data_IF_826426283524
#
_entry.id   IF_826426283524
#
_cell.length_a   1.000
_cell.length_b   1.000
_cell.length_c   1.000
_cell.angle_alpha   90.00
_cell.angle_beta   90.00
_cell.angle_gamma   90.00
#
_symmetry.space_group_name_H-M   'P 1'
#
loop_
_entity.id
_entity.type
_entity.pdbx_description
1 polymer ?
#
# COMPACT_ATOMS: atom_id res chain seq x y z
N UNK A 1 21.79 36.70 -18.82
CA UNK A 1 21.79 35.37 -17.06
C UNK A 1 20.62 33.74 -18.10
N UNK A 2 21.94 33.10 -18.59
CA UNK A 2 21.48 31.87 -18.83
C UNK A 2 21.18 30.96 -17.65
N UNK A 3 19.93 30.30 -17.34
CA UNK A 3 19.56 29.74 -16.72
C UNK A 3 19.92 28.05 -16.69
N UNK A 4 20.51 27.80 -15.56
CA UNK A 4 21.85 26.46 -15.20
C UNK A 4 20.59 25.89 -15.65
N UNK A 5 20.49 24.43 -16.23
CA UNK A 5 19.76 23.03 -16.17
C UNK A 5 19.45 22.74 -15.23
N UNK A 6 18.98 22.15 -14.72
CA UNK A 6 18.04 21.61 -13.34
C UNK A 6 18.57 20.35 -13.25
N UNK A 7 18.91 19.54 -12.57
CA UNK A 7 19.89 18.30 -12.21
C UNK A 7 18.59 17.63 -12.45
N UNK A 8 18.71 16.61 -13.36
CA UNK A 8 16.91 15.62 -13.00
C UNK A 8 17.26 14.71 -11.82
N UNK A 9 16.20 14.80 -11.02
CA UNK A 9 16.30 14.17 -9.93
C UNK A 9 16.41 12.57 -10.18
N UNK A 10 17.03 11.77 -9.92
CA UNK A 10 17.01 10.23 -10.35
C UNK A 10 15.79 9.79 -9.53
N UNK A 11 14.79 9.18 -9.50
CA UNK A 11 13.77 9.16 -8.63
C UNK A 11 14.31 7.36 -8.74
N UNK A 12 14.90 7.06 -7.31
CA UNK A 12 15.41 5.83 -7.11
C UNK A 12 14.57 5.12 -5.89
N UNK A 13 13.54 4.67 -6.50
CA UNK A 13 13.28 3.19 -5.28
C UNK A 13 11.58 3.40 -5.45
N UNK A 14 11.08 3.08 -6.61
CA UNK A 14 9.50 2.69 -5.97
C UNK A 14 9.60 0.98 -6.52
N UNK A 15 9.09 0.47 -5.13
CA UNK A 15 8.52 -1.18 -5.21
C UNK A 15 7.74 -1.43 -6.45
N UNK A 16 8.52 -2.46 -7.21
CA UNK A 16 8.01 -3.06 -8.87
C UNK A 16 6.52 -3.46 -8.33
N UNK A 17 5.72 -3.21 -9.15
CA UNK A 17 4.52 -3.54 -9.34
C UNK A 17 4.69 -5.03 -9.58
N UNK A 18 3.75 -6.42 -8.87
CA UNK A 18 4.11 -8.04 -9.73
C UNK A 18 3.47 -8.18 -10.79
N UNK A 19 5.03 -7.82 -11.73
CA UNK A 19 4.81 -8.10 -13.05
C UNK A 19 4.42 -9.56 -13.57
N UNK A 20 3.02 -9.60 -13.98
CA UNK A 20 2.61 -10.80 -15.30
C UNK A 20 3.59 -10.34 -16.42
N UNK A 21 4.29 -11.51 -16.81
CA UNK A 21 5.11 -11.73 -18.10
C UNK A 21 3.86 -11.02 -19.11
N UNK A 22 3.66 -10.18 -19.14
CA UNK A 22 3.02 -9.37 -20.46
C UNK A 22 4.23 -8.72 -21.71
N UNK A 23 4.62 -9.00 -22.67
CA UNK A 23 4.74 -8.39 -23.56
C UNK A 23 4.72 -6.71 -22.85
N UNK A 24 5.83 -6.14 -23.43
CA UNK A 24 5.84 -4.65 -22.68
C UNK A 24 5.28 -3.98 -24.61
N UNK A 25 3.90 -4.04 -23.97
CA UNK A 25 2.88 -3.00 -25.08
C UNK A 25 3.09 -1.34 -24.38
N UNK A 26 3.80 -0.49 -24.95
CA UNK A 26 3.68 0.94 -24.75
C UNK A 26 2.56 1.33 -23.84
N UNK A 27 2.11 1.43 -22.40
CA UNK A 27 1.60 1.71 -21.88
C UNK A 27 0.82 3.15 -22.15
N UNK A 28 -0.36 3.35 -22.03
CA UNK A 28 -1.17 4.47 -22.45
C UNK A 28 -0.33 5.51 -20.95
N UNK A 29 -1.13 6.73 -21.48
CA UNK A 29 -1.06 8.24 -20.83
C UNK A 29 -2.07 8.40 -19.85
N UNK A 30 -3.43 7.48 -19.94
CA UNK A 30 -4.13 7.38 -18.90
C UNK A 30 -4.58 6.02 -18.25
N UNK A 31 -5.35 6.07 -17.07
CA UNK A 31 -5.59 4.33 -16.64
C UNK A 31 -6.73 4.69 -15.41
N UNK A 32 -7.21 3.06 -15.52
CA UNK A 32 -7.98 3.79 -14.14
C UNK A 32 -7.11 2.91 -13.06
N UNK A 33 -7.36 3.83 -11.89
CA UNK A 33 -6.90 2.69 -10.47
C UNK A 33 -7.69 2.61 -10.24
N UNK A 34 -8.16 0.90 -9.61
CA UNK A 34 -8.74 0.85 -9.12
C UNK A 34 -8.52 -0.32 -7.66
N UNK A 35 -9.41 0.25 -6.56
CA UNK A 35 -9.33 -0.56 -5.17
C UNK A 35 -10.47 -1.66 -5.04
N UNK A 36 -9.85 -3.16 -4.95
CA UNK A 36 -11.28 -3.84 -4.81
C UNK A 36 -11.24 -4.00 -3.27
N UNK A 37 -11.47 -2.99 -2.54
CA UNK A 37 -12.12 -3.15 -0.87
C UNK A 37 -13.05 -4.36 -0.90
N UNK A 38 -13.12 -4.57 0.35
CA UNK A 38 -14.51 -5.27 0.80
C UNK A 38 -15.55 -5.05 0.67
N UNK A 39 -16.19 -3.59 1.05
CA UNK A 39 -16.98 -3.37 1.29
C UNK A 39 -17.61 -2.13 0.36
N UNK A 40 -16.48 -1.11 -0.14
CA UNK A 40 -16.67 0.04 -1.11
C UNK A 40 -15.28 -0.37 -2.48
N UNK A 41 -16.05 -0.45 -3.36
CA UNK A 41 -14.94 -0.48 -4.51
C UNK A 41 -14.73 1.55 -4.70
N UNK A 42 -13.30 1.43 -4.91
CA UNK A 42 -13.33 3.10 -5.21
C UNK A 42 -12.01 2.93 -6.56
N UNK A 43 -12.43 4.11 -7.05
CA UNK A 43 -11.88 4.18 -8.45
C UNK A 43 -11.05 5.60 -8.68
N UNK A 44 -10.08 6.05 -9.39
CA UNK A 44 -9.49 6.63 -9.82
C UNK A 44 -9.26 6.94 -11.45
N UNK A 45 -9.67 8.01 -12.30
CA UNK A 45 -8.83 8.19 -13.70
C UNK A 45 -7.28 9.25 -13.14
N UNK A 46 -6.89 9.04 -13.79
CA UNK A 46 -5.15 9.57 -14.05
C UNK A 46 -4.99 9.36 -15.42
N UNK A 47 -4.46 10.65 -15.37
CA UNK A 47 -3.69 11.16 -16.87
C UNK A 47 -2.19 11.43 -16.72
N UNK A 48 -1.53 11.14 -17.15
CA UNK A 48 -0.27 11.38 -17.40
C UNK A 48 0.25 12.84 -18.48
N UNK A 49 0.82 13.95 -18.16
CA UNK A 49 0.68 15.06 -19.28
C UNK A 49 2.35 15.17 -18.94
N UNK A 50 2.95 15.19 -20.12
CA UNK A 50 4.02 15.17 -20.38
C UNK A 50 5.14 14.03 -19.02
N UNK A 51 6.49 14.51 -18.44
CA UNK A 51 6.97 13.64 -18.21
C UNK A 51 7.03 12.57 -16.60
N UNK A 52 6.56 14.37 -16.02
CA UNK A 52 6.17 14.25 -14.42
C UNK A 52 4.80 15.07 -13.84
N UNK A 53 3.78 15.28 -14.69
CA UNK A 53 2.65 15.87 -14.37
C UNK A 53 1.66 14.50 -14.77
N UNK A 54 0.89 14.81 -13.13
CA UNK A 54 -0.12 13.70 -13.10
C UNK A 54 -1.53 14.06 -13.01
N UNK A 55 -2.93 13.81 -13.26
CA UNK A 55 -4.22 14.82 -13.17
C UNK A 55 -5.19 13.97 -13.11
N UNK A 56 -5.91 14.17 -12.00
CA UNK A 56 -7.23 13.54 -11.64
C UNK A 56 -7.97 14.15 -12.47
N UNK A 57 -8.98 13.45 -13.53
CA UNK A 57 -9.73 13.74 -14.06
C UNK A 57 -11.48 13.09 -13.71
N UNK A 58 -11.54 12.15 -12.90
CA UNK A 58 -12.39 11.54 -12.19
C UNK A 58 -12.12 10.58 -11.14
N UNK A 59 -13.46 10.42 -10.42
CA UNK A 59 -12.90 9.36 -9.39
C UNK A 59 -14.45 8.79 -8.52
N UNK A 60 -14.89 7.93 -8.30
CA UNK A 60 -15.81 7.12 -8.21
C UNK A 60 -15.83 6.38 -6.33
N UNK A 61 -16.60 6.18 -6.19
CA UNK A 61 -16.62 4.80 -4.77
C UNK A 61 -18.43 4.75 -4.97
N UNK A 62 -18.08 3.06 -5.00
CA UNK A 62 -19.45 2.34 -4.84
C UNK A 62 -19.05 1.23 -3.74
N UNK A 63 -20.15 1.20 -2.92
CA UNK A 63 -20.67 0.08 -2.29
C UNK A 63 -20.89 -1.50 -3.01
N UNK A 64 -20.57 -2.13 -2.23
CA UNK A 64 -20.38 -3.72 -2.93
C UNK A 64 -21.04 -4.25 -2.03
N UNK A 65 -21.64 -5.76 -2.77
CA UNK A 65 -21.90 -6.74 -1.51
C UNK A 65 -20.88 -7.76 -0.70
N UNK A 66 -21.13 -7.69 0.18
CA UNK A 66 -19.82 -8.38 1.18
C UNK A 66 -19.26 -9.25 0.46
N UNK A 67 -19.92 -10.60 -0.14
CA UNK A 67 -19.37 -11.46 -1.08
C UNK A 67 -19.73 -11.32 -1.97
N UNK A 68 -18.51 -11.30 -3.31
CA UNK A 68 -19.16 -11.53 -4.56
C UNK A 68 -18.26 -12.85 -5.07
N UNK A 69 -18.92 -14.40 -5.00
CA UNK A 69 -18.96 -15.41 -5.32
C UNK A 69 -18.19 -15.59 -6.24
N UNK A 70 -18.99 -14.78 -7.79
CA UNK A 70 -18.36 -15.53 -9.38
C UNK A 70 -17.63 -14.08 -10.07
N UNK A 71 -17.52 -14.08 -10.71
CA UNK A 71 -16.52 -13.45 -11.79
C UNK A 71 -17.65 -12.74 -12.77
N UNK A 72 -19.12 -13.26 -12.59
CA UNK A 72 -19.92 -12.50 -12.94
C UNK A 72 -20.49 -11.52 -12.22
N UNK A 73 -19.81 -11.38 -10.95
CA UNK A 73 -21.06 -10.99 -10.01
C UNK A 73 -19.66 -9.91 -9.92
N UNK A 74 -18.94 -10.05 -9.74
CA UNK A 74 -17.78 -8.97 -9.76
C UNK A 74 -17.50 -8.06 -11.08
N UNK A 75 -17.95 -8.58 -12.30
CA UNK A 75 -17.35 -8.05 -13.56
C UNK A 75 -18.79 -7.19 -13.60
N UNK A 76 -19.82 -7.09 -13.00
CA UNK A 76 -20.93 -6.53 -12.80
C UNK A 76 -21.11 -5.24 -11.62
N UNK A 77 -19.88 -5.20 -11.18
CA UNK A 77 -19.77 -4.20 -9.80
C UNK A 77 -18.81 -3.33 -10.70
N UNK A 78 -17.89 -4.07 -11.33
CA UNK A 78 -16.90 -3.53 -11.94
C UNK A 78 -17.02 -2.69 -13.09
N UNK A 79 -17.99 -2.98 -13.80
CA UNK A 79 -18.84 -2.52 -15.09
C UNK A 79 -19.82 -1.20 -14.52
N UNK A 80 -20.35 -0.95 -13.17
CA UNK A 80 -20.98 -0.23 -12.26
C UNK A 80 -20.09 1.27 -12.23
N UNK A 81 -18.94 0.70 -11.66
CA UNK A 81 -17.85 1.40 -10.88
C UNK A 81 -17.35 2.65 -12.09
N UNK A 82 -16.91 1.45 -13.59
CA UNK A 82 -16.46 2.15 -14.90
C UNK A 82 -17.24 3.01 -15.16
N UNK A 83 -18.34 2.90 -15.01
CA UNK A 83 -19.62 3.79 -15.52
C UNK A 83 -19.75 5.27 -14.47
N UNK A 84 -19.39 4.92 -13.56
CA UNK A 84 -19.56 6.15 -12.21
C UNK A 84 -18.45 7.37 -12.60
N UNK A 85 -16.85 6.42 -12.93
CA UNK A 85 -15.96 7.15 -13.14
C UNK A 85 -16.34 7.97 -14.83
N UNK A 86 -16.85 7.37 -15.42
CA UNK A 86 -16.75 7.46 -16.89
C UNK A 86 -15.66 8.05 -17.70
N UNK A 87 -15.65 8.90 -18.53
CA UNK A 87 -14.69 8.80 -19.57
C UNK A 87 -14.01 7.75 -20.10
N UNK A 88 -12.78 7.65 -20.59
CA UNK A 88 -11.82 6.39 -21.17
C UNK A 88 -10.76 6.39 -20.81
N UNK A 89 -10.03 4.94 -20.76
CA UNK A 89 -8.60 5.02 -20.20
C UNK A 89 -8.10 3.84 -20.75
N UNK A 90 -6.56 4.22 -20.93
CA UNK A 90 -6.14 3.60 -21.81
C UNK A 90 -5.52 1.64 -21.51
N UNK A 91 -5.05 2.15 -19.78
CA UNK A 91 -5.23 1.32 -19.24
C UNK A 91 -6.35 0.55 -17.70
N UNK A 92 -6.16 -0.20 -17.35
CA UNK A 92 -6.84 -0.51 -15.81
C UNK A 92 -5.45 -1.17 -14.93
N UNK A 93 -4.85 -0.46 -14.19
CA UNK A 93 -4.65 -1.44 -12.88
C UNK A 93 -5.37 -1.35 -11.32
N UNK A 94 -4.99 -2.60 -10.75
CA UNK A 94 -6.30 -3.12 -9.85
C UNK A 94 -5.59 -3.33 -8.80
N UNK A 95 -5.76 -3.03 -7.43
CA UNK A 95 -5.32 -2.76 -6.01
C UNK A 95 -6.17 -4.18 -5.39
N UNK A 96 -5.74 -4.95 -4.73
CA UNK A 96 -6.68 -6.05 -4.01
C UNK A 96 -5.93 -5.48 -2.63
N UNK A 97 -7.23 -5.73 -1.81
CA UNK A 97 -7.23 -5.96 -0.32
C UNK A 97 -7.83 -7.22 0.43
N UNK A 98 -6.92 -7.99 0.45
CA UNK A 98 -7.31 -9.73 0.57
C UNK A 98 -6.89 -9.79 1.76
N UNK A 99 -7.24 -10.48 3.04
CA UNK A 99 -7.07 -10.79 4.31
C UNK A 99 -6.19 -12.21 4.43
N UNK A 100 -6.39 -12.84 2.73
CA UNK A 100 -6.00 -13.82 2.48
C UNK A 100 -4.44 -14.11 1.39
N UNK A 101 -4.06 -12.70 1.44
CA UNK A 101 -2.77 -12.11 0.40
C UNK A 101 -1.61 -12.28 1.89
N UNK A 102 -0.52 -12.43 1.26
CA UNK A 102 0.51 -12.70 1.49
C UNK A 102 1.73 -11.16 1.39
N UNK A 103 2.38 -10.66 2.23
CA UNK A 103 2.99 -9.04 2.22
C UNK A 103 4.05 -9.74 3.76
N UNK A 104 5.57 -10.37 3.05
CA UNK A 104 6.43 -10.03 4.13
C UNK A 104 7.80 -10.07 3.50
N UNK A 105 8.71 -8.91 4.47
CA UNK A 105 10.15 -8.83 3.75
C UNK A 105 11.07 -9.43 4.35
N UNK A 106 11.55 -10.06 3.87
CA UNK A 106 12.72 -11.46 3.83
C UNK A 106 14.00 -10.89 3.99
N UNK A 107 15.12 -11.65 4.59
CA UNK A 107 16.27 -11.64 4.20
C UNK A 107 16.77 -12.71 3.77
N UNK A 108 17.73 -12.55 2.49
CA UNK A 108 18.24 -13.88 2.16
C UNK A 108 19.77 -13.11 1.38
N UNK A 109 20.34 -14.45 1.05
CA UNK A 109 21.82 -13.60 0.44
C UNK A 109 21.18 -13.42 -1.28
N UNK A 110 22.06 -12.82 -1.47
CA UNK A 110 21.83 -12.05 -2.99
C UNK A 110 21.49 -13.06 -3.94
N UNK A 111 19.75 -13.36 -4.20
CA UNK A 111 19.37 -14.19 -5.37
C UNK A 111 18.71 -13.28 -5.77
N UNK A 112 18.97 -14.18 -7.93
CA UNK A 112 18.17 -13.64 -8.38
C UNK A 112 16.49 -13.68 -8.28
N UNK A 113 16.14 -12.61 -8.60
CA UNK A 113 14.40 -12.56 -8.47
C UNK A 113 13.84 -14.05 -8.78
N UNK A 114 13.82 -14.43 -10.18
CA UNK A 114 13.39 -15.58 -10.82
C UNK A 114 13.61 -17.05 -10.14
N UNK A 115 14.90 -17.27 -9.65
CA UNK A 115 15.49 -18.36 -8.51
C UNK A 115 14.39 -18.16 -7.24
N UNK A 116 15.22 -16.91 -6.60
CA UNK A 116 14.02 -16.75 -5.20
C UNK A 116 12.56 -17.02 -5.53
N UNK A 117 11.58 -16.68 -6.22
CA UNK A 117 10.38 -16.78 -7.20
C UNK A 117 10.60 -18.19 -6.94
N UNK A 118 11.39 -18.86 -7.21
CA UNK A 118 11.06 -20.32 -7.67
C UNK A 118 11.03 -21.32 -6.64
N UNK A 119 12.27 -20.40 -5.90
CA UNK A 119 12.41 -21.07 -4.28
C UNK A 119 11.59 -20.71 -3.80
N UNK A 120 10.75 -19.96 -3.01
CA UNK A 120 9.52 -19.67 -2.38
C UNK A 120 8.90 -20.53 -2.82
N UNK A 121 8.12 -21.20 -4.14
CA UNK A 121 7.41 -21.47 -4.49
C UNK A 121 7.29 -23.06 -3.80
N UNK A 122 8.59 -23.36 -3.91
CA UNK A 122 8.65 -24.34 -3.52
C UNK A 122 8.87 -24.83 -1.88
N UNK A 123 9.66 -23.63 -1.61
CA UNK A 123 9.73 -23.63 0.46
C UNK A 123 9.04 -22.90 1.05
N UNK A 124 8.34 -22.31 0.86
CA UNK A 124 7.29 -20.63 1.07
C UNK A 124 7.39 -21.21 2.80
N UNK A 125 7.06 -22.88 3.27
CA UNK A 125 7.26 -22.79 4.53
C UNK A 125 8.35 -22.39 5.10
N UNK A 126 9.53 -23.02 4.96
CA UNK A 126 10.46 -22.49 5.42
C UNK A 126 11.03 -21.12 6.09
N UNK A 127 11.04 -20.41 4.62
CA UNK A 127 11.34 -18.73 4.30
C UNK A 127 10.31 -18.03 5.09
N UNK A 128 8.59 -18.54 4.58
CA UNK A 128 7.71 -17.36 5.00
C UNK A 128 6.58 -17.55 5.96
N UNK A 129 7.13 -19.36 6.91
CA UNK A 129 6.08 -19.61 7.96
C UNK A 129 4.83 -19.83 7.07
N UNK A 130 4.74 -20.25 5.69
CA UNK A 130 3.42 -20.29 5.14
C UNK A 130 3.47 -21.47 4.08
N UNK A 131 2.67 -22.25 3.50
CA UNK A 131 2.49 -22.98 2.48
C UNK A 131 1.96 -22.21 1.34
N UNK A 132 2.84 -21.82 0.00
CA UNK A 132 2.71 -21.00 -0.94
C UNK A 132 2.39 -21.84 -2.45
N UNK A 133 2.04 -22.67 -2.26
CA UNK A 133 1.54 -23.34 -3.40
C UNK A 133 0.59 -23.20 -4.17
N UNK A 134 -0.72 -22.74 -3.33
CA UNK A 134 -1.58 -22.04 -4.21
C UNK A 134 -1.68 -20.57 -3.72
N UNK A 135 -0.21 -19.73 -4.32
CA UNK A 135 0.03 -18.22 -4.32
C UNK A 135 0.55 -18.06 -5.58
N UNK A 136 -0.05 -17.18 -5.92
CA UNK A 136 0.76 -16.33 -7.49
C UNK A 136 1.48 -15.62 -6.26
N UNK A 137 2.70 -15.71 -6.34
CA UNK A 137 4.14 -14.86 -5.79
C UNK A 137 4.96 -14.30 -6.80
N UNK A 138 4.90 -13.01 -6.27
CA UNK A 138 5.91 -12.05 -6.66
C UNK A 138 7.09 -11.80 -5.75
N UNK A 139 7.94 -11.15 -5.74
CA UNK A 139 9.43 -10.41 -5.06
C UNK A 139 9.99 -9.79 -5.67
N UNK A 140 10.69 -8.27 -5.22
CA UNK A 140 11.70 -7.34 -5.26
C UNK A 140 12.33 -7.27 -4.40
N UNK A 141 13.82 -6.41 -4.82
CA UNK A 141 15.01 -6.58 -3.26
C UNK A 141 13.85 -5.17 -3.20
N UNK A 142 14.27 -4.98 -1.90
CA UNK A 142 14.08 -3.26 -0.84
C UNK A 142 15.29 -2.57 -1.31
N UNK A 143 15.52 -1.82 -1.90
CA UNK A 143 16.45 -1.00 -1.95
C UNK A 143 17.25 -1.17 -0.26
N UNK A 144 18.59 -1.35 -0.37
CA UNK A 144 19.14 -1.11 0.48
C UNK A 144 20.03 0.07 0.44
N UNK A 145 20.52 0.95 1.41
CA UNK A 145 21.53 1.86 0.44
C UNK A 145 23.28 1.58 0.69
N UNK A 146 23.09 1.63 -0.59
CA UNK A 146 24.75 1.07 -1.03
C UNK A 146 25.61 2.07 0.22
N UNK A 147 25.89 0.73 1.10
CA UNK A 147 27.04 1.03 1.64
C UNK A 147 28.41 1.15 1.18
N UNK A 148 28.97 2.34 0.13
CA UNK A 148 30.36 2.55 -0.32
C UNK A 148 30.83 1.63 0.35
N UNK A 149 31.11 0.36 -0.36
CA UNK A 149 32.08 -0.61 0.33
C UNK A 149 33.44 -0.22 -0.20
N UNK A 150 34.34 0.77 0.38
CA UNK A 150 35.55 0.87 0.24
C UNK A 150 36.35 -0.22 0.22
N UNK A 151 36.77 0.06 -0.96
CA UNK A 151 37.18 -1.30 -1.81
C UNK A 151 38.83 -0.73 -1.16
N UNK A 152 39.50 -1.41 -0.32
CA UNK A 152 40.72 -1.47 0.76
C UNK A 152 41.69 -1.82 -0.66
N UNK A 153 42.75 -0.86 -1.57
CA UNK A 153 43.45 -1.44 -2.46
C UNK A 153 44.28 -1.87 -1.81
N UNK A 154 44.90 -2.59 -1.03
CA UNK A 154 45.97 -3.28 -0.73
C UNK A 154 47.22 -2.71 -1.86
N UNK A 155 47.98 -1.90 -1.33
CA UNK A 155 49.53 -1.82 -1.61
C UNK A 155 50.42 -2.73 -0.47
N UNK A 156 51.15 -3.65 -1.58
CA UNK A 156 52.54 -4.35 -1.44
C UNK A 156 53.08 -3.70 -0.56
N UNK A 157 53.16 -4.52 0.76
CA UNK A 157 54.20 -4.41 1.32
C UNK A 157 54.63 -6.15 2.48
N UNK A 158 55.92 -6.14 1.86
CA UNK A 158 56.55 -7.58 2.51
C UNK A 158 56.66 -7.57 4.03
N UNK A 159 56.48 -8.68 4.66
CA UNK A 159 57.00 -8.59 6.30
C UNK A 159 56.54 -9.49 6.69
N UNK A 160 57.15 -10.90 7.14
CA UNK A 160 57.39 -12.04 7.89
C UNK A 160 56.43 -12.42 8.96
N UNK A 161 55.32 -12.90 9.25
CA UNK A 161 55.64 -13.88 10.44
C UNK A 161 54.36 -13.94 11.13
N UNK A 162 53.99 -14.87 11.44
CA UNK A 162 52.81 -15.78 12.24
C UNK A 162 51.47 -15.85 11.78
N UNK A 163 51.41 -17.46 12.54
CA UNK A 163 50.02 -17.65 12.31
C UNK A 163 48.89 -17.29 12.93
N UNK A 164 47.86 -16.42 12.41
CA UNK A 164 46.72 -16.41 13.17
C UNK A 164 45.53 -16.97 12.76
N UNK A 165 44.66 -17.70 13.19
CA UNK A 165 43.78 -18.53 13.13
C UNK A 165 42.37 -17.60 12.43
N UNK A 166 42.45 -17.73 11.05
CA UNK A 166 41.89 -17.80 10.23
C UNK A 166 39.88 -18.36 10.92
N UNK A 167 39.32 -17.47 12.01
CA UNK A 167 37.96 -17.49 12.21
C UNK A 167 37.76 -16.48 11.33
N UNK A 168 37.42 -16.85 10.07
CA UNK A 168 36.65 -15.98 8.79
C UNK A 168 34.70 -16.55 8.91
N UNK A 169 34.40 -16.09 9.61
CA UNK A 169 32.58 -16.19 9.41
C UNK A 169 32.56 -14.87 8.38
N UNK A 170 32.85 -15.67 6.95
CA UNK A 170 32.05 -14.95 5.52
C UNK A 170 31.17 -14.88 5.56
N UNK A 171 30.47 -14.00 6.79
CA UNK A 171 28.89 -13.33 6.39
C UNK A 171 28.62 -13.36 5.38
N UNK A 172 28.02 -14.04 4.50
CA UNK A 172 27.50 -13.56 3.25
C UNK A 172 26.39 -12.64 2.96
N UNK A 173 26.98 -11.55 2.51
CA UNK A 173 25.89 -9.85 3.05
C UNK A 173 24.41 -10.87 2.30
N UNK A 174 23.44 -9.70 3.33
CA UNK A 174 22.23 -10.32 2.98
C UNK A 174 21.42 -9.33 2.10
N UNK A 175 20.62 -9.65 1.69
CA UNK A 175 19.25 -8.61 0.66
C UNK A 175 17.93 -8.75 1.56
N UNK A 176 17.38 -7.55 1.21
CA UNK A 176 15.99 -7.60 1.74
C UNK A 176 14.98 -7.83 0.58
N UNK A 177 14.32 -8.70 0.56
CA UNK A 177 13.33 -8.83 -0.27
C UNK A 177 11.90 -8.50 0.18
N UNK A 178 10.99 -8.21 -0.85
CA UNK A 178 9.34 -7.70 -0.38
C UNK A 178 8.65 -8.86 -1.37
N UNK A 179 8.37 -9.71 -0.41
CA UNK A 179 7.38 -10.97 -1.01
C UNK A 179 5.92 -10.97 -0.90
N UNK A 180 5.43 -10.63 -1.95
CA UNK A 180 4.14 -10.48 -2.08
C UNK A 180 3.64 -11.77 -2.67
N UNK A 181 2.01 -11.99 -2.39
CA UNK A 181 1.15 -13.36 -2.56
C UNK A 181 -0.08 -13.17 -3.02
N UNK A 182 -0.72 -13.65 -3.54
CA UNK A 182 -1.89 -13.66 -3.46
C UNK A 182 -2.36 -15.08 -3.81
N UNK A 183 -4.14 -16.09 -3.55
CA UNK A 183 -4.33 -16.77 -3.72
C UNK A 183 -4.51 -17.05 -5.69
N UNK A 184 -4.56 -17.82 -6.09
CA UNK A 184 -4.49 -18.44 -7.44
C UNK A 184 -6.19 -18.08 -7.76
N UNK A 185 -7.35 -18.63 -6.75
CA UNK A 185 -8.22 -18.40 -7.03
C UNK A 185 -9.10 -17.07 -7.09
N UNK A 186 -8.23 -16.19 -6.06
CA UNK A 186 -9.14 -14.82 -6.15
C UNK A 186 -7.88 -14.34 -7.81
N UNK A 187 -6.85 -14.11 -7.76
CA UNK A 187 -6.03 -13.68 -8.90
C UNK A 187 -7.02 -14.11 -10.60
N UNK A 188 -7.43 -15.36 -10.21
CA UNK A 188 -8.45 -15.75 -11.25
C UNK A 188 -9.67 -15.07 -11.50
N UNK A 189 -10.46 -15.07 -10.51
CA UNK A 189 -11.76 -14.37 -10.56
C UNK A 189 -11.06 -13.05 -10.69
N UNK A 190 -10.45 -12.35 -10.49
CA UNK A 190 -10.19 -10.99 -10.60
C UNK A 190 -10.21 -10.85 -12.33
N UNK A 191 -9.05 -11.75 -13.07
CA UNK A 191 -8.69 -11.99 -14.09
C UNK A 191 -9.93 -12.38 -15.10
N UNK A 192 -11.03 -13.00 -14.65
CA UNK A 192 -12.11 -13.38 -15.70
C UNK A 192 -13.01 -12.32 -15.54
N UNK A 193 -13.13 -11.51 -14.29
CA UNK A 193 -14.29 -10.49 -14.64
C UNK A 193 -13.66 -9.22 -15.11
N UNK A 194 -12.36 -8.83 -15.23
CA UNK A 194 -11.78 -8.26 -16.08
C UNK A 194 -11.85 -7.77 -17.32
N UNK A 195 -11.53 -9.45 -17.92
CA UNK A 195 -11.93 -9.33 -19.52
C UNK A 195 -13.39 -9.38 -19.74
N UNK A 196 -14.78 -9.80 -18.90
CA UNK A 196 -16.10 -9.52 -18.94
C UNK A 196 -16.44 -8.50 -18.80
N UNK A 197 -15.94 -7.46 -18.69
CA UNK A 197 -15.73 -5.92 -18.67
C UNK A 197 -15.48 -5.45 -20.18
N UNK A 198 -14.58 -6.01 -20.94
CA UNK A 198 -13.64 -5.40 -21.84
C UNK A 198 -12.53 -4.45 -21.66
N UNK A 199 -11.68 -4.51 -20.17
CA UNK A 199 -11.27 -3.50 -19.74
C UNK A 199 -10.33 -4.73 -18.76
N UNK A 200 -9.20 -5.31 -19.74
CA UNK A 200 -8.07 -6.05 -18.94
C UNK A 200 -7.72 -5.54 -17.55
N UNK A 201 -7.28 -6.14 -16.97
CA UNK A 201 -6.08 -5.77 -15.72
C UNK A 201 -4.75 -5.58 -16.20
N UNK A 202 -3.94 -4.63 -16.65
CA UNK A 202 -2.25 -4.41 -16.89
C UNK A 202 -2.02 -4.90 -16.04
N UNK A 203 -2.40 -4.44 -14.49
CA UNK A 203 -1.62 -4.35 -12.89
C UNK A 203 -2.60 -5.48 -12.36
N UNK A 204 -1.90 -6.07 -11.64
CA UNK A 204 -2.66 -6.16 -10.13
C UNK A 204 -1.54 -6.22 -9.14
N UNK A 205 -2.08 -5.49 -8.17
CA UNK A 205 -1.07 -5.06 -7.04
C UNK A 205 -1.89 -5.08 -5.67
N UNK A 206 -0.91 -5.16 -5.15
CA UNK A 206 -1.44 -5.67 -3.34
C UNK A 206 -1.78 -3.86 -2.36
N UNK A 207 -2.99 -3.99 -2.09
CA UNK A 207 -2.80 -2.68 -1.19
C UNK A 207 -2.09 -1.88 -0.65
N UNK A 208 -1.58 -2.47 0.30
CA UNK A 208 -0.73 -2.26 1.46
C UNK A 208 0.86 -1.39 -0.09
N UNK A 209 1.25 -1.87 -0.62
CA UNK A 209 2.22 -1.70 -1.60
C UNK A 209 1.68 -0.50 -2.53
N UNK A 210 0.44 -0.46 -3.52
CA UNK A 210 -0.01 0.72 -3.06
C UNK A 210 -0.13 2.08 -2.37
N UNK A 211 -0.57 1.80 -1.38
CA UNK A 211 -0.68 2.54 -0.27
C UNK A 211 0.95 3.76 -0.13
N UNK A 212 1.67 2.27 -0.37
CA UNK A 212 3.02 3.34 0.10
C UNK A 212 3.82 3.67 -1.15
N UNK A 213 3.21 3.40 -2.01
CA UNK A 213 3.43 3.74 -3.58
C UNK A 213 3.02 5.62 -3.53
N UNK A 214 1.72 5.76 -2.88
CA UNK A 214 0.74 6.84 -3.16
C UNK A 214 1.71 7.79 -2.03
N UNK A 215 1.97 7.58 -0.87
CA UNK A 215 2.65 7.79 -0.09
C UNK A 215 3.80 8.77 -0.31
N UNK A 216 5.00 8.13 -1.05
CA UNK A 216 6.16 8.19 -2.07
C UNK A 216 5.57 9.43 -2.97
N UNK A 217 4.35 9.23 -3.84
CA UNK A 217 4.36 10.47 -4.62
C UNK A 217 3.85 11.50 -4.05
N UNK A 218 3.06 11.26 -2.84
CA UNK A 218 2.53 12.82 -2.75
C UNK A 218 3.74 13.54 -1.77
N UNK A 219 3.87 12.79 -0.60
CA UNK A 219 5.10 13.42 0.30
C UNK A 219 6.36 12.78 0.15
N UNK A 220 7.14 13.22 -1.28
CA UNK A 220 8.27 12.56 -1.54
C UNK A 220 9.64 13.21 -0.68
N UNK A 221 9.51 14.28 0.09
CA UNK A 221 10.43 15.02 0.98
C UNK A 221 10.86 13.98 2.22
N UNK A 222 8.92 13.39 2.74
CA UNK A 222 8.91 13.03 3.84
C UNK A 222 9.93 11.64 3.79
N UNK A 223 9.03 10.98 2.83
CA UNK A 223 9.49 9.83 2.17
C UNK A 223 10.77 9.14 1.94
N UNK A 224 11.69 10.41 1.78
CA UNK A 224 13.19 10.16 1.68
C UNK A 224 13.61 10.06 2.79
N UNK A 225 13.10 11.36 4.11
CA UNK A 225 14.24 11.82 4.66
C UNK A 225 13.84 11.38 6.33
N UNK A 226 12.52 10.97 6.47
CA UNK A 226 11.62 11.06 7.61
C UNK A 226 11.29 9.17 8.08
N UNK A 227 11.33 9.02 9.20
CA UNK A 227 10.27 7.44 9.59
C UNK A 227 9.49 7.96 10.09
N UNK A 228 8.54 7.56 8.97
CA UNK A 228 6.67 7.68 9.09
C UNK A 228 5.91 6.43 9.30
N UNK A 229 4.77 6.57 9.79
CA UNK A 229 4.23 5.71 9.66
C UNK A 229 2.29 5.58 9.24
N UNK A 230 2.03 4.55 8.05
CA UNK A 230 1.03 4.84 7.12
C UNK A 230 0.12 4.05 8.24
N UNK A 231 -0.91 4.76 8.66
CA UNK A 231 -2.38 3.60 9.07
C UNK A 231 -3.48 3.33 8.19
N UNK A 232 -3.60 2.93 7.36
CA UNK A 232 -4.81 2.41 6.31
C UNK A 232 -5.68 1.54 7.00
N UNK A 233 -7.15 2.23 7.47
CA UNK A 233 -8.61 1.81 8.43
C UNK A 233 -9.08 1.42 7.16
N UNK A 234 -9.54 0.16 6.83
CA UNK A 234 -10.35 -0.79 5.43
C UNK A 234 -11.34 -1.01 6.61
N UNK A 235 -12.42 -2.09 5.99
CA UNK A 235 -13.43 -2.38 6.09
C UNK A 235 -13.14 -3.56 7.28
N UNK A 236 -12.55 -4.60 6.79
CA UNK A 236 -12.31 -5.84 7.54
C UNK A 236 -11.35 -5.78 8.47
N UNK A 237 -9.95 -5.30 7.92
CA UNK A 237 -8.57 -4.91 8.25
C UNK A 237 -8.10 -3.38 8.46
N UNK A 238 -6.85 -3.48 8.98
CA UNK A 238 -6.45 -2.10 9.13
C UNK A 238 -4.58 -2.62 8.89
N UNK A 239 -4.28 -1.82 8.01
CA UNK A 239 -2.87 -2.18 7.75
C UNK A 239 -2.07 -1.07 8.20
N UNK A 240 -0.75 -1.57 8.98
CA UNK A 240 0.22 -0.69 9.37
C UNK A 240 1.55 -0.31 8.77
N UNK A 241 2.21 0.26 7.44
CA UNK A 241 3.08 0.13 6.74
C UNK A 241 4.62 1.49 7.72
N UNK A 242 4.82 0.63 7.94
CA UNK A 242 6.99 1.70 8.67
C UNK A 242 7.68 2.24 7.39
N UNK A 243 8.07 2.86 7.03
CA UNK A 243 9.31 3.98 5.92
C UNK A 243 10.11 4.04 6.63
N UNK A 244 10.80 4.46 6.48
CA UNK A 244 12.17 4.88 6.53
C UNK A 244 13.51 5.10 5.75
N UNK A 245 14.08 6.59 5.10
CA UNK A 245 15.00 6.90 3.85
C UNK A 245 14.67 5.82 2.87
N UNK A 246 13.19 6.09 2.20
CA UNK A 246 12.70 5.29 1.15
C UNK A 246 12.84 3.55 1.27
N UNK A 247 12.86 3.52 2.02
CA UNK A 247 12.37 1.63 2.78
C UNK A 247 10.90 1.67 3.01
N UNK A 248 10.15 0.39 3.00
CA UNK A 248 9.81 -0.29 3.15
C UNK A 248 10.20 -1.34 4.53
N UNK A 249 10.14 -0.70 5.64
CA UNK A 249 10.54 -1.47 7.23
C UNK A 249 9.79 -2.32 7.72
N UNK A 250 8.34 -2.31 7.90
CA UNK A 250 7.59 -3.18 8.58
C UNK A 250 6.00 -2.84 7.95
N UNK A 251 5.46 -4.08 7.83
CA UNK A 251 4.18 -4.37 7.14
C UNK A 251 3.47 -5.19 7.98
N UNK A 252 2.37 -4.39 8.73
CA UNK A 252 1.44 -5.32 9.42
C UNK A 252 -0.35 -5.17 8.93
N UNK A 253 -0.61 -6.20 8.91
CA UNK A 253 -2.04 -6.37 9.00
C UNK A 253 -2.74 -6.51 10.50
N UNK A 254 -3.53 -6.05 10.67
CA UNK A 254 -4.63 -6.24 11.92
C UNK A 254 -5.90 -6.16 11.75
N UNK A 255 -6.52 -7.26 12.26
CA UNK A 255 -7.90 -7.58 12.24
C UNK A 255 -9.26 -6.80 13.27
N UNK A 256 -8.56 -5.67 12.61
CA UNK A 256 -9.72 -4.66 13.02
C UNK A 256 -10.09 -3.55 11.65
N UNK A 257 -11.52 -3.24 11.59
CA UNK A 257 -11.64 -2.09 10.57
C UNK A 257 -13.37 -1.83 10.89
N UNK A 258 -13.69 -1.03 9.80
CA UNK A 258 -15.23 -0.51 10.10
C UNK A 258 -16.22 -1.31 10.69
N UNK A 259 -16.33 -2.66 10.05
CA UNK A 259 -16.83 -3.88 10.42
C UNK A 259 -16.84 -4.34 11.90
N UNK A 260 -15.63 -4.35 12.50
CA UNK A 260 -15.26 -4.40 13.77
C UNK A 260 -15.85 -3.03 15.09
N UNK A 261 -16.37 -2.15 14.24
CA UNK A 261 -16.74 -0.83 14.61
C UNK A 261 -17.84 -0.75 14.86
N UNK A 262 -18.70 -1.41 13.71
CA UNK A 262 -19.85 -1.17 13.17
C UNK A 262 -20.50 -2.49 14.09
N UNK A 263 -19.70 -3.91 15.06
CA UNK A 263 -20.31 -4.37 15.53
C UNK A 263 -20.39 -4.23 17.01
N UNK A 264 -19.43 -3.34 17.09
CA UNK A 264 -19.05 -2.87 18.68
C UNK A 264 -20.54 -2.10 19.17
N UNK A 265 -20.91 -0.87 18.21
CA UNK A 265 -21.98 0.19 18.23
C UNK A 265 -23.41 -0.49 18.51
N UNK A 266 -23.23 -1.81 17.78
CA UNK A 266 -24.72 -2.75 17.54
C UNK A 266 -24.62 -3.89 18.62
N UNK A 267 -23.99 -3.81 19.29
CA UNK A 267 -23.96 -5.19 20.05
C UNK A 267 -24.61 -5.17 21.75
N UNK A 268 -25.37 -4.00 22.26
CA UNK A 268 -26.23 -3.85 22.79
C UNK A 268 -27.43 -3.75 22.01
N UNK A 269 -27.86 -4.12 21.01
CA UNK A 269 -28.78 -4.05 20.24
C UNK A 269 -29.96 -2.71 20.15
N UNK A 270 -29.15 -1.77 20.42
CA UNK A 270 -30.13 -0.18 20.18
C UNK A 270 -30.02 0.54 19.38
N UNK A 271 -29.27 -0.12 18.51
CA UNK A 271 -28.98 0.57 16.96
C UNK A 271 -28.60 -1.04 16.14
N UNK A 272 -29.59 -0.59 14.85
CA UNK A 272 -28.98 -1.54 13.51
C UNK A 272 -27.52 -1.14 12.85
N UNK A 273 -27.14 -2.06 12.29
CA UNK A 273 -25.70 -1.94 10.95
C UNK A 273 -25.94 -0.57 10.34
N UNK A 274 -27.32 -0.07 10.24
CA UNK A 274 -27.31 0.99 9.02
C UNK A 274 -27.04 2.72 9.61
N UNK A 275 -27.70 2.38 11.05
CA UNK A 275 -27.71 3.38 11.79
C UNK A 275 -26.39 3.30 12.34
N UNK A 276 -25.88 2.39 13.02
CA UNK A 276 -24.54 2.16 12.88
C UNK A 276 -23.56 3.11 12.51
N UNK A 277 -23.17 2.71 10.69
CA UNK A 277 -22.86 3.65 10.13
C UNK A 277 -23.14 4.70 9.71
N UNK A 278 -24.33 5.29 9.96
CA UNK A 278 -24.63 6.67 9.55
C UNK A 278 -23.81 7.52 10.42
N UNK A 279 -23.77 7.20 11.80
CA UNK A 279 -23.26 7.60 13.21
C UNK A 279 -21.99 7.39 12.53
N UNK A 280 -21.16 6.45 12.21
CA UNK A 280 -19.39 6.20 11.99
C UNK A 280 -19.67 7.72 11.18
N UNK A 281 -20.22 7.88 9.97
CA UNK A 281 -20.08 8.57 8.59
C UNK A 281 -20.24 10.30 9.35
N UNK A 282 -21.23 10.34 10.04
CA UNK A 282 -21.52 11.51 10.70
C UNK A 282 -20.61 12.38 11.83
N UNK A 283 -19.83 11.10 11.82
CA UNK A 283 -18.64 11.28 13.30
C UNK A 283 -19.37 11.75 14.77
N UNK A 284 -20.66 11.18 15.03
CA UNK A 284 -22.00 11.51 16.28
C UNK A 284 -20.83 11.15 17.52
N UNK A 285 -20.73 12.44 18.67
CA UNK A 285 -19.84 12.23 19.66
C UNK A 285 -20.56 10.79 20.71
N UNK A 286 -21.56 10.94 20.52
CA UNK A 286 -22.06 10.06 21.34
C UNK A 286 -21.82 8.53 21.10
N UNK A 287 -20.87 8.01 20.18
CA UNK A 287 -20.05 6.92 19.66
C UNK A 287 -18.00 7.23 20.17
N UNK A 288 -17.91 8.58 21.06
CA UNK A 288 -17.16 8.49 21.84
C UNK A 288 -16.39 7.52 22.51
N UNK A 289 -17.37 6.78 23.70
CA UNK A 289 -16.41 5.83 24.25
C UNK A 289 -16.97 4.54 23.87
N UNK A 290 -17.90 4.05 23.16
CA UNK A 290 -17.70 3.11 22.25
C UNK A 290 -16.48 2.75 21.13
N UNK A 291 -16.34 4.16 20.78
CA UNK A 291 -14.67 4.23 19.80
C UNK A 291 -13.64 3.90 20.82
N UNK A 292 -13.43 4.82 21.92
CA UNK A 292 -12.13 4.18 22.87
C UNK A 292 -12.26 2.80 23.00
N UNK A 293 -13.14 2.47 23.54
CA UNK A 293 -13.06 0.65 24.16
C UNK A 293 -12.40 -0.08 23.32
N UNK A 294 -13.63 0.17 21.21
CA UNK A 294 -12.95 -0.70 20.22
C UNK A 294 -11.75 -0.36 20.01
N UNK A 295 -11.30 0.58 20.03
CA UNK A 295 -10.05 1.32 18.71
C UNK A 295 -8.52 0.44 20.07
N UNK A 296 -9.14 0.41 21.49
CA UNK A 296 -7.42 0.06 22.28
C UNK A 296 -6.71 -1.13 22.06
N UNK A 297 -7.15 -1.80 21.25
CA UNK A 297 -6.94 -3.32 20.03
C UNK A 297 -5.93 -2.97 18.89
N UNK A 298 -6.70 -2.11 18.02
CA UNK A 298 -5.55 -1.35 17.19
C UNK A 298 -4.49 -0.58 17.41
N UNK A 299 -5.11 0.73 18.64
CA UNK A 299 -3.88 1.41 19.19
C UNK A 299 -2.78 0.58 19.51
N UNK A 300 -3.31 -0.38 20.73
CA UNK A 300 -2.16 -1.41 21.17
C UNK A 300 -1.16 -1.90 19.80
N UNK A 301 -1.67 -2.40 18.85
CA UNK A 301 -0.81 -3.36 17.66
C UNK A 301 -0.42 -2.30 17.11
N UNK A 302 -0.65 -0.78 16.79
CA UNK A 302 -0.09 0.37 16.57
C UNK A 302 1.32 0.55 17.26
N UNK A 303 1.19 0.92 18.84
CA UNK A 303 2.34 0.96 19.89
C UNK A 303 2.83 -0.21 19.59
N UNK A 304 2.53 -1.54 19.54
CA UNK A 304 3.97 -2.89 19.42
C UNK A 304 4.62 -2.53 18.31
N UNK A 305 3.74 -1.70 17.26
CA UNK A 305 4.87 -1.58 15.64
C UNK A 305 5.80 -0.56 15.99
N UNK A 306 5.29 0.39 15.80
CA UNK A 306 5.93 1.88 16.57
C UNK A 306 7.40 1.39 17.49
N UNK A 307 6.86 0.09 18.25
CA UNK A 307 7.58 0.13 19.59
C UNK A 307 8.90 -1.09 18.95
N UNK A 308 8.31 -1.99 18.20
CA UNK A 308 9.14 -2.89 17.57
C UNK A 308 10.45 -1.82 16.01
N UNK A 309 9.94 -0.89 15.66
CA UNK A 309 10.33 -0.36 14.50
C UNK A 309 11.84 0.75 15.59
N UNK A 310 11.52 1.41 16.72
CA UNK A 310 12.15 2.46 17.49
C UNK A 310 13.17 1.19 18.36
N UNK A 311 12.87 0.09 18.45
CA UNK A 311 14.12 -0.85 19.29
C UNK A 311 15.28 -1.22 18.32
N UNK A 312 14.89 -0.87 17.39
CA UNK A 312 16.02 -1.66 15.99
C UNK A 312 16.60 -0.23 15.09
N UNK A 313 15.90 1.00 15.24
CA UNK A 313 16.37 2.15 14.43
C UNK A 313 16.61 3.18 15.24
N UNK A 314 17.42 3.95 15.01
CA UNK A 314 17.70 5.65 16.09
C UNK A 314 16.61 6.77 15.68
N UNK A 315 15.70 6.31 14.62
CA UNK A 315 15.07 7.26 14.31
C UNK A 315 13.68 7.09 15.22
N UNK A 316 12.84 8.10 15.49
CA UNK A 316 11.19 7.69 15.99
C UNK A 316 10.31 8.03 14.70
N UNK A 317 9.03 7.44 15.28
CA UNK A 317 7.83 8.02 15.20
C UNK A 317 7.49 8.93 15.15
N UNK A 318 7.43 10.10 14.32
CA UNK A 318 6.58 11.38 15.83
C UNK A 318 4.83 11.43 14.93
N UNK A 319 4.87 11.19 14.10
CA UNK A 319 3.12 11.13 13.60
C UNK A 319 2.82 9.97 12.72
N UNK A 320 1.62 10.17 12.83
CA UNK A 320 1.23 8.60 12.11
C UNK A 320 0.15 9.16 11.07
N UNK A 321 -0.04 8.64 9.68
CA UNK A 321 -0.52 9.59 8.90
C UNK A 321 -1.84 8.33 8.46
N UNK A 322 -2.98 8.83 8.57
CA UNK A 322 -4.27 8.08 8.45
C UNK A 322 -4.67 7.89 7.49
N UNK A 323 -5.41 6.91 6.54
CA UNK A 323 -5.90 6.67 5.53
C UNK A 323 -7.17 5.74 5.18
N UNK A 324 -8.20 5.32 4.70
CA UNK A 324 -9.35 4.50 4.90
C UNK A 324 -10.23 5.17 4.92
N UNK A 325 -11.75 4.58 5.46
CA UNK A 325 -12.94 4.69 5.13
C UNK A 325 -13.19 5.59 6.78
N UNK A 326 -12.35 4.88 7.64
CA UNK A 326 -12.96 5.00 8.98
C UNK A 326 -12.20 6.50 9.48
N UNK A 327 -11.02 7.20 7.91
CA UNK A 327 -10.22 8.03 8.35
C UNK A 327 -10.85 9.33 8.10
N UNK A 328 -12.43 9.18 7.63
CA UNK A 328 -13.07 10.20 6.99
C UNK A 328 -13.61 11.04 8.24
N UNK A 329 -13.88 10.44 10.05
CA UNK A 329 -14.49 10.99 10.72
C UNK A 329 -13.20 11.50 12.16
N UNK A 330 -13.50 12.26 12.64
CA UNK A 330 -12.68 13.49 13.19
C UNK A 330 -12.55 12.24 14.55
N UNK A 331 -14.08 12.08 15.01
CA UNK A 331 -13.75 11.43 16.17
C UNK A 331 -13.18 10.32 16.18
N UNK A 332 -12.94 9.45 15.36
CA UNK A 332 -12.25 8.22 15.48
C UNK A 332 -10.50 8.59 15.60
N UNK A 333 -10.33 10.12 14.66
CA UNK A 333 -8.83 9.88 14.60
C UNK A 333 -8.41 11.06 15.88
N UNK A 334 -9.37 11.54 16.67
CA UNK A 334 -8.85 12.18 17.96
C UNK A 334 -8.82 11.25 18.72
N UNK A 335 -9.68 10.08 18.37
CA UNK A 335 -9.51 8.95 19.75
C UNK A 335 -8.20 8.01 19.44
N UNK A 336 -8.29 8.20 18.65
CA UNK A 336 -6.45 7.06 18.31
C UNK A 336 -5.54 8.22 18.49
N UNK A 337 -5.45 9.28 18.52
CA UNK A 337 -4.35 10.05 18.67
C UNK A 337 -3.97 10.41 20.40
N UNK A 338 -5.66 10.51 21.12
CA UNK A 338 -5.45 10.24 22.57
C UNK A 338 -4.93 9.13 22.80
N UNK A 339 -5.34 7.95 22.29
CA UNK A 339 -5.15 6.38 23.06
C UNK A 339 -3.34 6.68 22.40
N UNK A 340 -2.78 6.56 21.00
CA UNK A 340 -1.41 6.42 20.74
C UNK A 340 -0.39 7.20 21.17
N UNK A 341 -0.73 8.91 22.10
CA UNK A 341 0.10 9.32 22.44
C UNK A 341 0.49 10.44 21.44
N UNK A 342 0.30 9.96 20.08
CA UNK A 342 0.90 10.66 18.68
C UNK A 342 0.21 11.53 17.68
N UNK A 343 0.19 12.39 17.36
CA UNK A 343 -0.82 13.03 16.25
C UNK A 343 -1.00 12.09 14.85
N UNK A 344 -2.51 11.93 14.84
CA UNK A 344 -3.13 11.21 13.67
C UNK A 344 -3.30 11.47 12.64
N UNK A 345 -3.06 12.26 11.73
CA UNK A 345 -3.52 13.38 10.61
C UNK A 345 -3.71 12.62 9.29
N UNK A 346 -5.11 12.67 8.65
CA UNK A 346 -5.00 12.28 7.41
C UNK A 346 -4.14 12.65 6.50
N UNK A 347 -4.03 12.42 5.42
CA UNK A 347 -2.65 12.83 4.24
C UNK A 347 -3.61 12.86 2.88
N UNK A 348 -3.29 13.43 2.30
CA UNK A 348 -4.10 13.37 0.20
C UNK A 348 -2.76 12.81 -0.53
N UNK A 349 -3.35 11.98 -1.22
CA UNK A 349 -2.64 11.06 -2.24
C UNK A 349 -2.44 12.14 -3.33
N UNK A 350 -3.08 13.11 -3.19
CA UNK A 350 -3.00 13.71 -4.69
C UNK A 350 -2.65 15.31 -4.17
N UNK A 351 -1.94 15.21 -3.37
CA UNK A 351 -1.24 16.57 -3.37
C UNK A 351 -0.18 17.42 -3.95
N UNK A 352 -0.17 16.28 -4.94
CA UNK A 352 0.86 16.66 -6.04
C UNK A 352 0.29 17.00 -7.26
N UNK A 353 -0.89 16.20 -7.20
CA UNK A 353 -1.41 16.11 -8.71
C UNK A 353 -2.04 17.37 -8.91
N UNK A 354 -2.33 17.72 -10.17
CA UNK A 354 -3.54 18.21 -10.92
C UNK A 354 -4.55 17.82 -10.67
N UNK A 355 -5.98 18.56 -10.42
CA UNK A 355 -7.12 18.24 -9.99
C UNK A 355 -7.76 19.01 -11.26
N UNK A 356 -8.65 18.37 -12.29
CA UNK A 356 -9.60 18.75 -13.27
C UNK A 356 -10.79 17.92 -13.45
N UNK A 357 -11.28 17.93 -12.43
CA UNK A 357 -12.44 17.27 -12.01
C UNK A 357 -13.86 18.29 -12.35
N UNK A 358 -15.08 17.50 -12.57
CA UNK A 358 -16.51 18.84 -12.89
C UNK A 358 -16.67 19.21 -11.31
N UNK A 359 -17.65 20.67 -11.32
CA UNK A 359 -17.46 21.26 -10.04
C UNK A 359 -18.02 20.50 -8.63
N UNK A 360 -18.68 19.78 -9.06
CA UNK A 360 -19.54 18.74 -8.00
C UNK A 360 -18.71 18.15 -7.72
N UNK A 361 -18.20 17.30 -8.58
CA UNK A 361 -16.90 16.22 -7.64
C UNK A 361 -15.83 16.37 -6.82
N UNK A 362 -16.02 17.95 -7.45
CA UNK A 362 -14.15 18.66 -6.78
C UNK A 362 -14.63 19.33 -5.44
N UNK A 363 -15.99 20.05 -5.09
CA UNK A 363 -16.72 20.22 -3.76
C UNK A 363 -16.87 18.89 -3.32
N UNK A 364 -16.81 18.09 -3.72
CA UNK A 364 -16.88 16.55 -2.55
C UNK A 364 -15.56 15.87 -1.99
N UNK A 365 -14.64 16.20 -3.27
CA UNK A 365 -13.56 15.16 -3.12
C UNK A 365 -12.74 15.38 -1.70
N UNK A 366 -13.20 16.80 -0.93
CA UNK A 366 -12.34 16.90 0.43
C UNK A 366 -12.28 15.85 1.57
N UNK A 367 -13.68 15.12 0.94
CA UNK A 367 -14.50 14.33 2.30
C UNK A 367 -14.21 12.76 1.74
N UNK A 368 -13.69 13.04 0.46
CA UNK A 368 -13.00 11.50 -0.40
C UNK A 368 -11.75 10.71 -0.46
N UNK A 369 -10.96 11.90 -0.80
CA UNK A 369 -9.44 11.82 -1.10
C UNK A 369 -9.20 10.58 -0.18
N UNK A 370 -9.02 10.98 1.07
CA UNK A 370 -8.44 10.49 2.27
C UNK A 370 -8.82 8.61 2.33
N UNK A 371 -9.93 8.09 1.72
CA UNK A 371 -9.67 6.74 1.01
C UNK A 371 -9.39 6.69 -0.23
N UNK A 372 -8.60 7.01 -1.03
CA UNK A 372 -8.45 6.85 -2.64
C UNK A 372 -7.02 6.53 -2.81
N UNK A 373 -6.24 6.45 -1.54
CA UNK A 373 -4.48 6.24 -1.81
C UNK A 373 -4.59 4.86 -2.22
N UNK A 374 -5.28 3.77 -2.08
CA UNK A 374 -4.73 2.76 -2.80
C UNK A 374 -5.10 2.73 -4.40
N UNK A 375 -6.45 3.20 -4.82
CA UNK A 375 -6.85 3.87 -6.15
C UNK A 375 -5.54 4.52 -6.79
N UNK A 376 -5.06 5.54 -5.97
CA UNK A 376 -3.66 6.51 -6.85
C UNK A 376 -2.70 5.90 -6.75
N UNK A 377 -2.07 5.03 -5.96
CA UNK A 377 -0.92 4.32 -5.55
C UNK A 377 -0.78 3.08 -7.07
N UNK A 378 -1.97 2.50 -6.94
CA UNK A 378 -2.04 1.63 -8.42
C UNK A 378 -2.12 2.07 -9.67
N UNK A 379 -2.34 3.32 -9.61
CA UNK A 379 -2.73 4.34 -11.07
C UNK A 379 -1.23 4.80 -11.30
N UNK A 380 -0.76 5.28 -10.24
CA UNK A 380 0.68 6.09 -10.25
C UNK A 380 1.97 5.33 -10.77
N UNK A 381 1.89 3.67 -10.31
CA UNK A 381 2.45 2.45 -10.54
C UNK A 381 2.50 2.42 -12.27
N UNK A 382 0.66 2.12 -12.50
CA UNK A 382 1.11 1.93 -14.25
C UNK A 382 1.22 3.44 -14.64
N UNK A 383 1.61 4.47 -14.67
CA UNK A 383 1.53 5.58 -15.00
C UNK A 383 3.11 5.97 -15.48
N UNK A 384 3.74 5.46 -14.32
CA UNK A 384 5.44 5.76 -13.81
C UNK A 384 6.29 4.71 -15.10
N UNK A 385 5.82 3.62 -15.21
CA UNK A 385 6.75 2.48 -15.93
C UNK A 385 6.26 2.17 -17.33
#
# INVERSE_FOLDING_TARGET
>A
MRARPREKSEYVGTLPAMKQITTMARRGNSVFGIDLGKHVFKGVLLQRKGDDRFVLTSYASREVPEELKTPEELAQQLKLLFKDLGGSAKGCAIAISDPGSLLRIIEQPHTPIDLLRNALRLNGLAVLNQECKDFVLDCAPVLAEETNGRAVNGTNGNGNGASEELNGHNSVAKTKYLVGGMLRPTVKQISEACNKTKMPADILQLAPVCSFNAFEFAYPQIFANDAFLLLDMGHLQSTVLIGSKKELVLVRSIDYGGKALTQALTADGALDANAARVMIEEGDAGMAEICRSSLTRLATEVRNSIGFYEGQHEQSIHRIFVSGGLAKTETILQTLSDELGLPCEIWDPLETCEVALPPAKRQALPNEFVSLNVACGVAFEYLRN
#
